data_IF_873161418265
#
_entry.id   IF_873161418265
#
_cell.length_a   1.000
_cell.length_b   1.000
_cell.length_c   1.000
_cell.angle_alpha   90.00
_cell.angle_beta   90.00
_cell.angle_gamma   90.00
#
_symmetry.space_group_name_H-M   'P 1'
#
loop_
_entity.id
_entity.type
_entity.pdbx_description
1 polymer ?
#
# COMPACT_ATOMS: atom_id res chain seq x y z
N UNK A 1 78.61 -25.77 -16.95
CA UNK A 1 79.05 -24.58 -17.87
C UNK A 1 78.11 -23.40 -17.98
N UNK A 2 78.13 -22.52 -16.94
CA UNK A 2 79.28 -21.36 -16.77
C UNK A 2 79.15 -20.43 -17.78
N UNK A 3 78.60 -18.86 -17.59
CA UNK A 3 79.30 -17.90 -17.28
C UNK A 3 79.81 -17.13 -19.00
N UNK A 4 79.54 -16.09 -18.83
CA UNK A 4 79.09 -14.44 -18.10
C UNK A 4 78.65 -13.86 -18.93
N UNK A 5 78.53 -12.43 -18.84
CA UNK A 5 78.83 -11.34 -18.07
C UNK A 5 78.04 -10.07 -18.55
N UNK A 6 78.02 -9.32 -17.34
CA UNK A 6 77.36 -8.06 -17.15
C UNK A 6 78.60 -7.04 -17.83
N UNK A 7 78.64 -5.64 -18.42
CA UNK A 7 77.71 -4.58 -17.70
C UNK A 7 77.33 -3.72 -18.92
N UNK A 8 76.24 -2.58 -18.23
CA UNK A 8 76.09 -1.17 -18.34
C UNK A 8 76.58 -0.37 -18.65
N UNK A 9 76.99 0.83 -18.77
CA UNK A 9 75.82 1.98 -19.23
C UNK A 9 75.31 3.32 -20.10
N UNK A 10 74.40 3.64 -20.14
CA UNK A 10 75.01 5.95 -20.12
C UNK A 10 73.58 6.66 -20.14
N UNK A 11 73.92 7.24 -19.21
CA UNK A 11 73.24 9.00 -19.12
C UNK A 11 72.12 9.49 -19.56
N UNK A 12 71.32 9.94 -18.53
CA UNK A 12 70.79 11.13 -18.01
C UNK A 12 71.54 12.65 -18.74
N UNK A 13 70.58 13.64 -18.70
CA UNK A 13 70.44 14.79 -18.56
C UNK A 13 68.94 15.70 -18.54
N UNK A 14 68.40 16.24 -17.69
CA UNK A 14 68.31 17.35 -16.74
C UNK A 14 68.39 18.26 -18.18
N UNK A 15 66.86 18.60 -18.18
CA UNK A 15 66.98 20.77 -17.71
C UNK A 15 65.87 21.10 -17.62
N UNK A 16 65.92 21.72 -16.35
CA UNK A 16 64.69 22.50 -15.45
C UNK A 16 65.22 23.86 -16.11
N UNK A 17 64.17 24.48 -15.66
CA UNK A 17 63.74 26.10 -16.15
C UNK A 17 62.71 26.03 -17.33
N UNK A 18 61.60 26.59 -17.05
CA UNK A 18 61.50 27.56 -16.57
C UNK A 18 60.67 27.56 -15.37
N UNK A 19 60.23 28.22 -14.17
CA UNK A 19 59.72 28.80 -13.02
C UNK A 19 59.51 30.42 -13.84
N UNK A 20 58.10 30.90 -13.82
CA UNK A 20 58.17 32.26 -12.81
C UNK A 20 56.34 32.92 -13.15
N UNK A 21 55.66 32.89 -12.27
CA UNK A 21 55.04 33.83 -12.56
C UNK A 21 52.90 33.36 -12.81
N UNK A 22 52.11 33.34 -11.94
CA UNK A 22 51.62 33.87 -11.09
C UNK A 22 50.77 33.47 -9.65
N UNK A 23 51.19 33.57 -8.74
CA UNK A 23 50.85 33.43 -7.42
C UNK A 23 49.76 34.78 -7.22
N UNK A 24 48.54 34.67 -7.02
CA UNK A 24 47.98 35.44 -6.75
C UNK A 24 46.64 36.37 -7.24
N UNK A 25 45.28 35.50 -6.84
CA UNK A 25 44.26 36.08 -6.55
C UNK A 25 42.90 34.76 -6.36
N UNK A 26 42.30 34.71 -5.53
CA UNK A 26 41.24 34.86 -5.38
C UNK A 26 40.68 32.77 -4.59
N UNK A 27 41.22 32.77 -3.45
CA UNK A 27 41.02 31.66 -2.31
C UNK A 27 39.64 32.52 -2.17
N UNK A 28 38.69 32.06 -2.50
CA UNK A 28 37.58 32.26 -2.62
C UNK A 28 36.48 31.43 -3.72
N UNK A 29 36.61 29.95 -3.76
CA UNK A 29 35.43 29.62 -5.08
C UNK A 29 35.56 28.12 -4.72
N UNK A 30 35.44 27.88 -3.52
CA UNK A 30 35.22 26.50 -2.80
C UNK A 30 34.54 25.70 -1.59
N UNK A 31 33.56 26.69 -1.69
CA UNK A 31 32.48 25.87 -0.84
C UNK A 31 31.42 26.44 -1.44
N UNK A 32 30.68 25.74 -2.64
CA UNK A 32 28.76 26.22 -3.33
C UNK A 32 28.70 24.55 -3.09
N UNK A 33 28.58 23.63 -1.90
CA UNK A 33 28.37 22.22 -1.90
C UNK A 33 26.80 22.14 -1.90
N UNK A 34 26.24 22.23 -3.59
CA UNK A 34 25.20 21.79 -3.73
C UNK A 34 23.75 21.71 -2.55
N UNK A 35 23.19 22.75 -2.59
CA UNK A 35 22.33 23.10 -2.27
C UNK A 35 20.87 22.94 -3.72
N UNK A 36 21.11 21.94 -4.32
CA UNK A 36 19.95 21.61 -5.61
C UNK A 36 18.96 21.83 -4.35
N UNK A 37 17.93 23.13 -5.16
CA UNK A 37 16.07 22.85 -4.47
C UNK A 37 15.66 21.47 -4.59
N UNK A 38 15.42 20.57 -3.89
CA UNK A 38 14.54 19.24 -3.41
C UNK A 38 13.24 19.96 -4.44
N UNK A 39 13.02 19.82 -5.56
CA UNK A 39 11.96 20.41 -6.22
C UNK A 39 10.53 19.73 -5.26
N UNK A 40 10.07 20.51 -4.38
CA UNK A 40 9.19 19.86 -3.38
C UNK A 40 7.83 19.64 -4.36
N UNK A 41 7.77 18.47 -4.72
CA UNK A 41 6.56 17.92 -5.52
C UNK A 41 5.85 17.58 -4.83
N UNK A 42 4.66 18.55 -4.56
CA UNK A 42 3.56 18.55 -3.91
C UNK A 42 3.06 17.15 -3.78
N UNK A 43 2.71 16.37 -2.31
CA UNK A 43 2.17 15.12 -2.62
C UNK A 43 1.08 15.16 -3.36
N UNK A 44 0.40 14.38 -4.37
CA UNK A 44 -0.91 13.84 -4.95
C UNK A 44 -1.88 14.30 -3.71
N UNK A 45 -2.85 15.19 -3.96
CA UNK A 45 -4.52 14.81 -3.17
C UNK A 45 -4.82 13.33 -3.10
N UNK A 46 -6.08 13.36 -1.91
CA UNK A 46 -6.39 12.10 -2.39
C UNK A 46 -7.03 12.10 -3.61
N UNK A 47 -7.78 13.15 -4.07
CA UNK A 47 -8.43 13.20 -5.16
C UNK A 47 -7.75 12.76 -6.52
N UNK A 48 -6.36 13.19 -6.30
CA UNK A 48 -5.34 13.18 -7.24
C UNK A 48 -5.53 11.44 -7.71
N UNK A 49 -4.45 11.14 -5.63
CA UNK A 49 -4.41 9.19 -6.06
C UNK A 49 -5.83 8.58 -6.65
N UNK A 50 -7.15 9.04 -6.19
CA UNK A 50 -8.34 8.80 -7.02
C UNK A 50 -8.23 8.44 -8.31
N UNK A 51 -7.89 9.63 -8.96
CA UNK A 51 -8.27 10.21 -10.46
C UNK A 51 -7.20 9.34 -10.97
N UNK A 52 -5.97 9.18 -10.44
CA UNK A 52 -4.53 8.23 -11.25
C UNK A 52 -5.05 6.94 -11.12
N UNK A 53 -5.45 6.39 -9.55
CA UNK A 53 -6.16 5.28 -9.72
C UNK A 53 -7.02 4.30 -10.76
N UNK A 54 -8.04 5.37 -10.86
CA UNK A 54 -9.05 4.58 -11.40
C UNK A 54 -8.83 5.03 -13.44
N UNK A 55 -7.55 5.48 -13.79
CA UNK A 55 -6.97 6.23 -15.13
C UNK A 55 -6.44 4.58 -15.25
N UNK A 56 -5.17 4.80 -14.37
CA UNK A 56 -4.98 3.28 -14.03
C UNK A 56 -5.72 1.74 -14.31
N UNK A 57 -6.95 1.83 -13.85
CA UNK A 57 -7.98 0.60 -14.13
C UNK A 57 -8.62 0.31 -15.45
N UNK A 58 -8.26 1.34 -15.92
CA UNK A 58 -9.17 1.96 -17.43
C UNK A 58 -7.49 1.62 -18.32
N UNK A 59 -6.74 1.59 -17.92
CA UNK A 59 -5.18 1.45 -19.07
C UNK A 59 -5.00 -0.75 -18.61
N UNK A 60 -5.98 -1.10 -17.55
CA UNK A 60 -5.92 -2.55 -17.22
C UNK A 60 -4.39 -2.43 -16.77
N UNK A 61 -3.87 -1.56 -15.73
CA UNK A 61 -2.61 -1.67 -14.75
C UNK A 61 -3.55 -1.82 -13.29
N UNK A 62 -4.39 -2.91 -12.99
CA UNK A 62 -4.66 -3.37 -12.30
C UNK A 62 -4.06 -3.30 -10.53
N UNK A 63 -2.03 -3.52 -10.53
CA UNK A 63 -1.79 -3.43 -9.68
C UNK A 63 -1.28 -1.97 -8.89
N UNK A 64 -1.03 -1.34 -9.74
CA UNK A 64 -0.71 0.20 -9.71
C UNK A 64 -1.79 0.75 -9.26
N UNK A 65 -3.41 1.21 -9.89
CA UNK A 65 -4.66 0.97 -9.50
C UNK A 65 -4.70 0.57 -7.66
N UNK A 66 -4.20 -0.49 -7.32
CA UNK A 66 -4.74 -1.02 -6.17
C UNK A 66 -4.02 -0.17 -5.16
N UNK A 67 -2.37 -0.24 -5.42
CA UNK A 67 -1.61 0.56 -4.87
C UNK A 67 -1.90 2.42 -4.58
N UNK A 68 -2.53 2.76 -5.46
CA UNK A 68 -3.44 4.12 -5.28
C UNK A 68 -4.26 4.49 -4.68
N UNK A 69 -5.37 3.36 -4.97
CA UNK A 69 -6.21 3.10 -4.46
C UNK A 69 -6.00 2.66 -2.43
N UNK A 70 -5.18 2.05 -2.27
CA UNK A 70 -4.91 2.14 -0.53
C UNK A 70 -4.09 2.91 -0.47
N UNK A 71 -3.16 3.40 -0.61
CA UNK A 71 -2.86 5.21 -0.45
C UNK A 71 -3.96 5.77 0.10
N UNK A 72 -4.85 6.68 -1.10
CA UNK A 72 -6.13 7.22 -1.23
C UNK A 72 -6.69 6.68 0.38
N UNK A 73 -6.90 5.69 0.59
CA UNK A 73 -7.66 4.83 1.82
C UNK A 73 -7.25 4.97 2.90
N UNK A 74 -5.78 5.01 2.79
CA UNK A 74 -5.12 5.65 4.27
C UNK A 74 -4.88 6.78 4.32
N UNK A 75 -5.84 7.98 4.05
CA UNK A 75 -5.24 9.46 3.91
C UNK A 75 -6.66 9.89 5.14
N UNK A 76 -6.33 10.55 5.89
CA UNK A 76 -7.85 11.10 6.77
C UNK A 76 -9.29 12.15 5.98
N UNK A 77 -8.14 12.55 5.29
CA UNK A 77 -8.92 13.65 4.72
C UNK A 77 -9.62 13.12 3.68
N UNK A 78 -9.92 11.41 3.27
CA UNK A 78 -10.90 10.97 2.60
C UNK A 78 -12.47 10.80 3.13
N UNK A 79 -13.62 11.28 2.20
CA UNK A 79 -14.54 11.32 2.55
C UNK A 79 -15.02 9.94 2.39
N UNK A 80 -15.99 10.12 3.53
CA UNK A 80 -17.06 8.34 3.31
C UNK A 80 -17.59 7.79 2.17
N UNK A 81 -17.72 8.44 1.55
CA UNK A 81 -18.35 7.90 0.33
C UNK A 81 -17.83 7.57 -0.58
N UNK A 82 -16.68 8.37 -0.62
CA UNK A 82 -15.00 8.06 -1.58
C UNK A 82 -14.65 6.81 -0.65
N UNK A 83 -14.67 6.64 0.21
CA UNK A 83 -13.77 5.48 0.83
C UNK A 83 -14.62 3.93 0.23
N UNK A 84 -16.01 4.20 0.05
CA UNK A 84 -17.08 3.36 -0.59
C UNK A 84 -16.57 2.82 -1.57
N UNK A 85 -16.83 3.92 -2.35
CA UNK A 85 -16.11 3.65 -3.87
C UNK A 85 -14.54 3.00 -4.18
N UNK A 86 -14.27 3.78 -3.25
CA UNK A 86 -12.62 2.96 -3.69
C UNK A 86 -12.04 1.86 -3.17
N UNK A 87 -13.08 1.43 -2.03
CA UNK A 87 -13.02 -0.21 -1.24
C UNK A 87 -13.79 -1.12 -2.64
N UNK A 88 -14.60 -0.83 -3.10
CA UNK A 88 -15.17 -1.55 -4.24
C UNK A 88 -14.09 -1.95 -5.26
N UNK A 89 -13.54 -0.56 -5.67
CA UNK A 89 -12.59 -0.96 -6.87
C UNK A 89 -11.29 -1.48 -6.57
N UNK A 90 -10.75 -1.04 -5.25
CA UNK A 90 -10.02 -2.13 -4.73
C UNK A 90 -10.17 -3.76 -4.64
N UNK A 91 -10.95 -3.75 -4.08
CA UNK A 91 -11.61 -5.47 -4.22
C UNK A 91 -11.30 -5.95 -5.24
N UNK A 92 -11.88 -5.28 -6.44
CA UNK A 92 -11.82 -5.42 -7.68
C UNK A 92 -10.50 -5.77 -8.51
N UNK A 93 -9.62 -4.57 -8.11
CA UNK A 93 -8.15 -5.00 -7.93
C UNK A 93 -7.39 -6.60 -7.63
N UNK A 94 -7.90 -6.67 -6.24
CA UNK A 94 -7.39 -7.10 -5.55
C UNK A 94 -7.62 -9.10 -6.07
N UNK A 95 -8.80 -9.01 -6.67
CA UNK A 95 -9.22 -10.38 -6.69
C UNK A 95 -8.77 -10.58 -8.17
N UNK A 96 -8.42 -9.89 -9.33
CA UNK A 96 -7.54 -9.72 -10.24
C UNK A 96 -6.51 -10.25 -10.35
N UNK A 97 -5.56 -9.28 -9.47
CA UNK A 97 -4.00 -9.59 -8.94
C UNK A 97 -3.74 -10.41 -8.40
N UNK A 98 -4.42 -11.55 -7.46
CA UNK A 98 -4.11 -12.23 -6.35
C UNK A 98 -3.70 -11.78 -4.96
N UNK A 99 -4.27 -10.30 -4.89
CA UNK A 99 -3.67 -9.09 -3.84
C UNK A 99 -5.22 -9.28 -2.65
N UNK A 100 -5.34 -10.70 -2.28
CA UNK A 100 -6.55 -10.94 -1.11
C UNK A 100 -5.69 -10.52 0.30
N UNK A 101 -4.80 -10.85 0.48
CA UNK A 101 -3.80 -10.18 1.89
C UNK A 101 -3.77 -8.92 1.84
N UNK A 102 -3.19 -8.39 1.02
CA UNK A 102 -3.14 -6.68 1.31
C UNK A 102 -4.38 -6.32 1.45
N UNK A 103 -5.60 -6.63 0.57
CA UNK A 103 -7.08 -6.16 0.13
C UNK A 103 -7.90 -6.17 2.32
N UNK A 104 -7.16 -7.66 2.99
CA UNK A 104 -8.00 -7.67 3.83
C UNK A 104 -7.34 -6.46 4.94
N UNK A 105 -5.71 -6.50 4.98
CA UNK A 105 -4.98 -5.47 5.69
C UNK A 105 -5.73 -4.28 5.43
N UNK A 106 -5.95 -3.91 4.31
CA UNK A 106 -6.19 -2.29 3.97
C UNK A 106 -7.38 -2.11 4.21
N UNK A 107 -8.18 -2.90 4.60
CA UNK A 107 -9.63 -3.19 4.99
C UNK A 107 -10.09 -2.74 6.44
N UNK A 108 -8.89 -3.88 7.25
CA UNK A 108 -9.01 -3.99 9.06
C UNK A 108 -8.30 -2.11 9.00
N UNK A 109 -7.41 -2.06 8.20
CA UNK A 109 -7.00 -0.50 8.31
C UNK A 109 -7.98 0.92 8.51
N UNK A 110 -9.11 0.31 7.34
CA UNK A 110 -10.07 1.46 6.76
C UNK A 110 -11.06 1.70 8.09
N UNK A 111 -11.06 0.34 8.35
CA UNK A 111 -12.41 0.05 9.67
C UNK A 111 -12.21 0.91 10.44
N UNK A 112 -10.64 0.33 11.06
CA UNK A 112 -9.97 1.53 12.44
C UNK A 112 -9.91 2.90 12.19
N UNK A 113 -9.53 3.64 11.26
CA UNK A 113 -9.74 4.55 11.22
C UNK A 113 -10.49 5.50 10.73
N UNK A 114 -11.91 4.85 9.78
CA UNK A 114 -13.31 5.23 9.61
C UNK A 114 -14.52 4.83 10.06
N UNK A 115 -14.10 3.68 10.37
CA UNK A 115 -15.65 3.26 11.01
C UNK A 115 -16.96 3.57 11.82
N UNK A 116 -16.62 4.62 12.02
CA UNK A 116 -17.53 5.91 13.24
C UNK A 116 -18.77 6.08 11.75
N UNK A 117 -18.19 5.86 10.57
CA UNK A 117 -19.25 6.08 9.29
C UNK A 117 -19.71 4.97 9.32
N UNK A 118 -21.24 4.86 9.14
CA UNK A 118 -22.10 3.54 8.60
C UNK A 118 -21.77 3.39 7.15
N UNK A 119 -21.34 4.15 6.37
CA UNK A 119 -20.76 4.44 4.87
C UNK A 119 -20.02 3.41 4.83
N UNK A 120 -18.85 3.54 5.41
CA UNK A 120 -17.54 3.10 5.55
C UNK A 120 -17.95 1.46 6.11
N UNK A 121 -18.52 1.52 7.04
CA UNK A 121 -18.65 0.08 8.10
C UNK A 121 -19.71 -0.88 6.81
N UNK A 122 -20.65 -0.44 6.28
CA UNK A 122 -21.29 -1.51 5.47
C UNK A 122 -20.78 -1.33 3.86
N UNK A 123 -19.97 -0.71 3.47
CA UNK A 123 -19.04 -0.74 2.44
C UNK A 123 -17.49 -2.07 2.70
N UNK A 124 -16.91 -1.88 3.85
CA UNK A 124 -16.04 -2.83 4.44
C UNK A 124 -16.47 -4.03 4.32
N UNK A 125 -18.09 -4.32 5.09
CA UNK A 125 -18.84 -5.41 5.47
C UNK A 125 -19.17 -6.12 4.27
N UNK A 126 -19.47 -5.22 3.27
CA UNK A 126 -19.73 -5.52 2.05
C UNK A 126 -18.76 -6.22 0.54
N UNK A 127 -17.65 -5.65 0.80
CA UNK A 127 -16.17 -5.38 0.23
C UNK A 127 -15.68 -7.08 0.78
N UNK A 128 -15.90 -6.99 1.99
CA UNK A 128 -14.67 -8.05 2.84
C UNK A 128 -15.68 -9.63 1.57
N UNK A 129 -17.07 -9.71 2.09
CA UNK A 129 -17.71 -10.78 1.28
C UNK A 129 -17.79 -11.17 -0.03
N UNK A 130 -17.45 -9.89 -0.81
CA UNK A 130 -17.09 -9.88 -2.41
C UNK A 130 -16.00 -10.24 -2.45
N UNK A 131 -15.02 -9.85 -2.35
CA UNK A 131 -13.98 -10.34 -2.56
C UNK A 131 -12.42 -11.00 -1.42
N UNK A 132 -13.09 -11.09 -0.51
CA UNK A 132 -11.96 -12.04 0.34
C UNK A 132 -12.52 -13.53 -0.08
N UNK A 133 -11.49 -14.28 -0.21
CA UNK A 133 -12.18 -15.95 -0.08
C UNK A 133 -12.21 -16.75 0.94
N UNK A 134 -13.26 -17.11 1.21
CA UNK A 134 -13.43 -17.87 2.81
C UNK A 134 -12.60 -18.87 3.15
N UNK A 135 -11.57 -19.13 2.26
CA UNK A 135 -10.52 -20.06 2.38
C UNK A 135 -9.14 -19.80 2.46
N UNK A 136 -7.87 -20.44 2.99
CA UNK A 136 -6.08 -19.85 2.81
C UNK A 136 -5.39 -21.14 3.20
N UNK A 137 -4.47 -21.12 3.68
CA UNK A 137 -3.69 -21.81 4.13
C UNK A 137 -2.70 -21.33 5.34
N UNK A 138 -2.75 -22.41 6.20
CA UNK A 138 -1.55 -21.95 7.41
C UNK A 138 -0.44 -22.44 6.89
N UNK A 139 0.66 -21.99 6.83
CA UNK A 139 2.74 -21.52 6.80
C UNK A 139 3.03 -21.44 8.08
N UNK A 140 3.96 -22.51 8.75
CA UNK A 140 4.71 -21.78 9.98
C UNK A 140 3.68 -21.17 10.97
N UNK A 141 2.53 -21.58 11.15
CA UNK A 141 1.53 -21.05 12.07
C UNK A 141 1.19 -19.51 11.33
N UNK A 142 1.13 -18.96 10.47
CA UNK A 142 0.81 -17.58 9.73
C UNK A 142 -0.26 -17.76 8.53
N UNK A 143 -1.62 -17.44 8.82
CA UNK A 143 -2.42 -18.03 7.78
C UNK A 143 -2.17 -16.55 6.29
N UNK A 144 -2.59 -17.13 5.44
CA UNK A 144 -2.60 -16.55 4.42
C UNK A 144 -3.43 -16.79 3.27
N UNK A 145 -4.50 -15.95 2.58
CA UNK A 145 -5.62 -16.09 1.67
C UNK A 145 -5.66 -16.14 0.60
N UNK A 146 -4.23 -15.82 0.04
CA UNK A 146 -3.97 -16.18 -1.70
C UNK A 146 -2.31 -16.63 -1.03
N UNK A 147 -1.63 -17.67 -0.88
CA UNK A 147 -0.48 -17.73 -0.63
C UNK A 147 0.39 -18.26 -2.12
N UNK A 148 1.12 -18.04 -2.58
CA UNK A 148 1.91 -18.24 -3.53
C UNK A 148 2.28 -19.69 -3.94
N UNK A 149 2.23 -20.35 -2.65
CA UNK A 149 2.71 -22.12 -2.55
C UNK A 149 1.18 -22.33 -2.30
N UNK A 150 1.34 -24.12 -2.41
CA UNK A 150 0.41 -24.83 -2.14
C UNK A 150 0.33 -25.74 -0.99
N UNK A 151 1.73 -25.36 -0.24
CA UNK A 151 2.45 -26.28 0.73
C UNK A 151 1.93 -25.42 2.26
N UNK A 152 1.00 -26.58 3.10
CA UNK A 152 0.20 -26.09 4.33
C UNK A 152 -0.72 -26.29 4.50
N UNK A 153 -1.44 -26.34 5.46
CA UNK A 153 -2.50 -26.69 6.35
C UNK A 153 -3.69 -25.70 5.22
N UNK A 154 -4.90 -25.87 4.73
CA UNK A 154 -5.93 -25.70 4.09
C UNK A 154 -6.80 -25.21 5.40
N UNK A 155 -7.30 -24.42 5.34
CA UNK A 155 -8.50 -23.47 6.50
C UNK A 155 -9.24 -23.05 5.86
N UNK A 156 -10.57 -23.09 6.58
CA UNK A 156 -11.75 -21.91 6.12
C UNK A 156 -12.01 -21.06 7.43
N UNK A 157 -12.19 -20.15 6.73
CA UNK A 157 -12.13 -18.70 7.42
C UNK A 157 -13.91 -18.32 7.46
N UNK A 158 -14.56 -18.58 6.79
CA UNK A 158 -15.74 -18.11 6.39
C UNK A 158 -16.73 -17.72 7.74
N UNK A 159 -16.64 -18.49 8.82
CA UNK A 159 -17.46 -18.28 9.99
C UNK A 159 -16.35 -17.38 10.59
N UNK A 160 -15.05 -16.86 10.63
CA UNK A 160 -14.63 -15.83 11.10
C UNK A 160 -14.64 -14.81 10.79
N UNK A 161 -14.64 -14.83 9.02
CA UNK A 161 -14.80 -13.31 8.30
C UNK A 161 -16.40 -12.79 8.59
N UNK A 162 -17.53 -13.88 9.08
CA UNK A 162 -18.50 -13.39 9.43
C UNK A 162 -18.76 -12.64 11.04
N UNK A 163 -18.00 -12.96 11.85
CA UNK A 163 -17.92 -12.64 13.24
C UNK A 163 -17.18 -11.84 13.06
N UNK A 164 -16.46 -10.83 12.06
CA UNK A 164 -15.54 -10.34 12.07
C UNK A 164 -16.77 -9.02 11.60
N UNK A 165 -17.15 -9.60 10.73
CA UNK A 165 -18.50 -8.42 10.08
C UNK A 165 -19.49 -8.29 10.94
N UNK A 166 -20.00 -9.18 11.61
CA UNK A 166 -20.76 -8.80 12.78
C UNK A 166 -20.99 -7.97 14.13
N UNK A 167 -19.02 -8.09 14.14
CA UNK A 167 -18.32 -7.13 15.39
C UNK A 167 -18.36 -5.65 15.01
N UNK A 168 -18.20 -4.95 13.97
CA UNK A 168 -18.43 -4.19 12.91
C UNK A 168 -19.64 -3.35 12.74
N UNK A 169 -20.56 -4.19 12.71
CA UNK A 169 -21.76 -4.17 12.29
C UNK A 169 -22.25 -4.10 14.03
N UNK A 170 -22.41 -4.25 14.98
CA UNK A 170 -22.57 -4.37 16.22
C UNK A 170 -22.32 -3.19 16.56
N UNK A 171 -20.93 -3.00 16.72
CA UNK A 171 -19.83 -1.40 17.09
C UNK A 171 -20.73 -0.52 16.61
N UNK A 172 -20.81 -0.13 15.28
CA UNK A 172 -21.61 0.75 14.45
C UNK A 172 -22.99 1.12 14.71
N UNK A 173 -23.38 0.11 15.58
CA UNK A 173 -25.22 -0.04 16.13
C UNK A 173 -24.69 0.70 17.60
N UNK A 174 -23.70 0.97 18.01
CA UNK A 174 -23.43 1.53 19.68
C UNK A 174 -23.65 2.61 19.53
N UNK A 175 -23.16 3.79 17.94
CA UNK A 175 -22.91 5.03 17.84
C UNK A 175 -24.35 5.49 18.21
N UNK A 176 -24.82 6.71 19.31
CA UNK A 176 -25.85 7.13 19.34
C UNK A 176 -26.27 8.23 18.05
N UNK A 177 -25.28 8.66 17.34
CA UNK A 177 -26.03 9.00 15.64
C UNK A 177 -26.87 8.02 14.87
N UNK A 178 -26.20 6.54 15.02
CA UNK A 178 -27.22 5.53 14.48
C UNK A 178 -28.36 5.09 15.27
N UNK A 179 -28.04 5.13 17.07
CA UNK A 179 -29.42 5.01 17.39
C UNK A 179 -30.38 5.23 17.30
N UNK A 180 -29.90 6.83 17.01
CA UNK A 180 -31.25 8.02 16.64
C UNK A 180 -31.96 7.96 15.10
N UNK A 181 -31.44 7.63 14.39
CA UNK A 181 -31.40 7.68 13.27
C UNK A 181 -32.24 6.23 12.70
N UNK A 182 -33.38 5.81 12.53
CA UNK A 182 -34.19 5.06 12.21
C UNK A 182 -33.70 4.09 10.85
N UNK A 183 -33.74 5.09 9.90
CA UNK A 183 -33.09 3.79 8.24
C UNK A 183 -32.03 3.56 8.51
N UNK A 184 -31.12 4.45 9.36
CA UNK A 184 -29.34 4.08 9.73
C UNK A 184 -29.77 2.80 10.61
N UNK A 185 -30.33 2.40 11.29
CA UNK A 185 -30.29 1.21 12.39
C UNK A 185 -30.55 0.52 11.70
N UNK A 186 -31.60 0.45 10.61
CA UNK A 186 -32.61 -0.61 9.96
C UNK A 186 -31.59 -1.17 8.52
N UNK A 187 -30.67 -0.34 8.22
CA UNK A 187 -29.61 -0.64 7.45
C UNK A 187 -29.09 -1.83 8.00
N UNK A 188 -28.13 -1.58 9.13
CA UNK A 188 -27.14 -2.51 10.13
C UNK A 188 -27.95 -3.61 10.04
N UNK A 189 -29.05 -3.69 11.16
CA UNK A 189 -30.42 -4.98 10.94
C UNK A 189 -30.28 -5.45 9.97
N UNK A 190 -30.39 -5.21 8.86
CA UNK A 190 -30.58 -5.72 7.33
C UNK A 190 -29.69 -6.60 7.40
N UNK A 191 -28.00 -5.91 7.12
CA UNK A 191 -27.03 -6.52 6.74
C UNK A 191 -26.59 -7.59 7.64
N UNK A 192 -26.95 -7.04 9.47
CA UNK A 192 -26.74 -8.13 9.99
C UNK A 192 -27.39 -9.21 9.60
N UNK A 193 -28.54 -9.31 9.41
CA UNK A 193 -29.71 -10.09 8.79
C UNK A 193 -28.87 -11.00 7.85
N UNK A 194 -28.77 -10.07 6.77
CA UNK A 194 -27.91 -11.18 5.78
C UNK A 194 -26.79 -12.09 6.46
N UNK A 195 -25.83 -11.19 7.21
CA UNK A 195 -24.56 -12.27 7.55
C UNK A 195 -25.07 -13.01 8.41
N UNK A 196 -25.98 -13.15 9.17
CA UNK A 196 -25.99 -13.97 9.81
C UNK A 196 -26.99 -15.63 8.91
N UNK A 197 -27.81 -15.02 8.04
CA UNK A 197 -28.65 -15.84 6.99
C UNK A 197 -27.33 -16.49 6.43
N UNK A 198 -26.00 -15.94 6.20
CA UNK A 198 -25.20 -16.82 4.99
C UNK A 198 -24.70 -18.27 5.41
N UNK A 199 -24.87 -18.69 4.45
CA UNK A 199 -24.22 -19.87 4.59
C UNK A 199 -25.22 -21.18 5.37
N UNK A 200 -26.45 -20.58 5.73
CA UNK A 200 -27.75 -21.29 5.95
C UNK A 200 -28.64 -21.30 5.51
N UNK A 201 -28.88 -22.44 4.59
CA UNK A 201 -29.86 -22.97 3.51
C UNK A 201 -31.18 -23.51 4.73
N UNK A 202 -32.45 -23.05 4.61
CA UNK A 202 -33.35 -23.38 5.15
C UNK A 202 -33.74 -25.34 4.88
#
# INVERSE_FOLDING_TARGET
>A
MELAMRPTPLLSKISRQALFGVLGFSLLAGIVAAAWPQAITPQPSTAQLIRNANMQMQRRNFKDAAQLFTEALGREDIEPRTIADSLEKLGQCSQRMRLEDDFEETLLEVVDNHGKSLEVTLAAVSSSQRYLRSWGIVIDGEFYRNPNTRAGRGVDVSELDRIRSLRWLTDALKDQNTQSNETQAARIYLSMSEQILRGRSA
#
